data_IF_911686361866
#
_entry.id   IF_911686361866
#
_cell.length_a   1.000
_cell.length_b   1.000
_cell.length_c   1.000
_cell.angle_alpha   90.00
_cell.angle_beta   90.00
_cell.angle_gamma   90.00
#
_symmetry.space_group_name_H-M   'P 1'
#
loop_
_entity.id
_entity.type
_entity.pdbx_description
1 polymer ?
#
# COMPACT_ATOMS: atom_id res chain seq x y z
N UNK A 1 11.80 -9.31 8.52
CA UNK A 1 10.83 -10.19 7.15
C UNK A 1 11.18 -9.76 5.93
N UNK A 2 10.86 -10.45 5.31
CA UNK A 2 11.48 -10.48 3.56
C UNK A 2 10.29 -9.98 3.11
N UNK A 3 10.98 -9.06 1.75
CA UNK A 3 10.35 -8.27 0.68
C UNK A 3 8.99 -8.63 0.64
N UNK A 4 9.04 -9.78 -0.02
CA UNK A 4 7.75 -10.74 -0.64
C UNK A 4 6.80 -10.77 0.68
N UNK A 5 7.04 -11.28 2.12
CA UNK A 5 6.61 -11.54 2.97
C UNK A 5 5.65 -10.14 4.00
N UNK A 6 6.42 -8.93 3.22
CA UNK A 6 5.89 -7.75 3.43
C UNK A 6 4.79 -7.29 2.55
N UNK A 7 5.30 -7.77 1.46
CA UNK A 7 4.35 -7.12 0.17
C UNK A 7 2.76 -7.37 0.23
N UNK A 8 2.81 -9.17 1.30
CA UNK A 8 2.01 -9.75 1.87
C UNK A 8 0.94 -9.38 2.75
N UNK A 9 1.75 -8.90 3.64
CA UNK A 9 1.27 -7.96 5.05
C UNK A 9 0.52 -6.87 4.49
N UNK A 10 1.39 -5.74 3.45
CA UNK A 10 0.33 -4.81 2.66
C UNK A 10 -0.43 -5.38 2.31
N UNK A 11 -1.00 -6.28 1.29
CA UNK A 11 -1.93 -6.76 0.54
C UNK A 11 -3.44 -7.19 2.07
N UNK A 12 -2.88 -7.77 2.22
CA UNK A 12 -3.84 -8.15 3.70
C UNK A 12 -4.06 -7.13 4.42
N UNK A 13 -3.40 -6.46 4.80
CA UNK A 13 -4.11 -4.92 6.00
C UNK A 13 -4.85 -4.34 4.53
N UNK A 14 -4.37 -3.71 3.72
CA UNK A 14 -5.84 -3.68 2.46
C UNK A 14 -7.01 -4.04 2.40
N UNK A 15 -6.81 -5.84 1.58
CA UNK A 15 -8.07 -6.13 2.28
C UNK A 15 -8.86 -6.15 2.83
N UNK A 16 -8.13 -6.31 4.48
CA UNK A 16 -9.43 -6.50 5.65
C UNK A 16 -9.20 -4.85 5.83
N UNK A 17 -9.02 -3.94 5.55
CA UNK A 17 -9.40 -2.19 5.72
C UNK A 17 -8.56 -2.25 7.42
N UNK A 18 -7.32 -2.82 7.11
CA UNK A 18 -6.30 -2.26 8.63
C UNK A 18 -5.76 -1.35 8.74
N UNK A 19 -5.91 -0.42 8.73
CA UNK A 19 -4.93 0.82 8.67
C UNK A 19 -3.37 0.98 9.67
N UNK A 20 -3.93 0.24 11.10
CA UNK A 20 -2.62 0.12 11.97
C UNK A 20 -1.69 -1.12 11.24
N UNK A 21 -2.53 -2.00 10.66
CA UNK A 21 -1.26 -2.82 10.07
C UNK A 21 -0.20 -2.37 8.99
N UNK A 22 -1.35 -1.86 8.16
CA UNK A 22 -0.96 -1.21 7.07
C UNK A 22 0.53 -0.29 7.69
N UNK A 23 0.02 0.68 8.30
CA UNK A 23 0.85 1.52 8.72
C UNK A 23 1.89 1.32 9.83
N UNK A 24 1.67 -0.26 9.75
CA UNK A 24 3.01 -1.04 10.83
C UNK A 24 3.87 -1.76 10.19
N UNK A 25 3.50 -2.38 9.22
CA UNK A 25 4.09 -3.15 8.11
C UNK A 25 5.40 -2.35 7.05
N UNK A 26 4.97 -1.23 7.07
CA UNK A 26 6.39 -0.79 6.81
C UNK A 26 6.75 1.05 7.05
N UNK A 27 8.33 1.18 6.65
CA UNK A 27 8.72 2.73 7.07
C UNK A 27 7.78 3.96 6.39
N UNK A 28 6.57 4.28 6.57
CA UNK A 28 6.10 5.71 5.99
C UNK A 28 6.87 6.57 6.80
N UNK A 29 7.35 7.34 6.85
CA UNK A 29 7.90 8.00 7.06
C UNK A 29 7.27 9.48 6.35
N UNK A 30 7.90 10.78 6.55
CA UNK A 30 7.98 12.16 6.18
C UNK A 30 7.89 12.37 4.48
N UNK A 31 8.59 11.40 4.18
CA UNK A 31 9.55 10.95 2.69
C UNK A 31 8.39 10.31 1.52
N UNK A 32 7.48 9.53 2.46
CA UNK A 32 6.89 8.85 1.65
C UNK A 32 6.05 9.42 0.49
N UNK A 33 5.79 8.77 -0.78
CA UNK A 33 5.25 9.25 -1.80
C UNK A 33 4.10 8.31 -2.59
N UNK A 34 3.01 8.88 -2.81
CA UNK A 34 1.79 8.19 -3.41
C UNK A 34 1.64 9.15 -4.52
N UNK A 35 1.52 8.16 -5.51
CA UNK A 35 0.96 8.84 -6.58
C UNK A 35 -0.57 7.82 -6.54
N UNK A 36 -2.04 8.69 -7.07
CA UNK A 36 -2.95 7.83 -7.12
C UNK A 36 -3.56 8.01 -8.94
N UNK A 37 -4.87 7.55 -8.92
CA UNK A 37 -4.90 6.90 -10.58
C UNK A 37 -4.96 8.64 -11.31
N UNK A 38 -5.57 9.38 -10.48
CA UNK A 38 -5.70 10.80 -11.01
C UNK A 38 -4.56 11.80 -11.84
N UNK A 39 -3.34 11.31 -11.07
CA UNK A 39 -2.34 11.42 -11.25
C UNK A 39 -2.35 12.71 -9.91
N UNK A 40 -2.83 13.00 -8.41
CA UNK A 40 -2.67 13.51 -7.71
C UNK A 40 -1.35 12.83 -6.93
N UNK A 41 0.10 14.04 -6.63
CA UNK A 41 0.49 13.42 -5.61
C UNK A 41 0.54 13.90 -4.33
N UNK A 42 0.60 12.65 -3.56
CA UNK A 42 0.20 13.01 -2.06
C UNK A 42 1.55 12.50 -1.40
N UNK A 43 2.05 13.44 -0.45
CA UNK A 43 3.38 13.10 0.57
C UNK A 43 3.65 13.31 1.84
N UNK A 44 4.19 12.44 2.36
CA UNK A 44 4.18 12.40 4.27
C UNK A 44 3.64 11.60 4.53
N UNK A 45 3.28 10.72 5.80
CA UNK A 45 2.71 9.90 6.18
C UNK A 45 1.81 10.10 7.09
N UNK A 46 1.10 11.80 7.44
CA UNK A 46 -0.16 12.36 7.73
C UNK A 46 -1.03 12.25 6.33
N UNK A 47 -0.70 12.76 5.23
CA UNK A 47 -1.67 12.67 4.30
C UNK A 47 -1.64 11.11 3.44
N UNK A 48 -0.89 10.30 3.75
CA UNK A 48 -1.25 8.82 3.06
C UNK A 48 -2.05 8.38 3.91
N UNK A 49 -2.13 8.61 5.36
CA UNK A 49 -3.03 8.11 6.33
C UNK A 49 -3.93 8.56 6.34
N UNK A 50 -4.58 9.99 6.02
CA UNK A 50 -5.71 10.09 5.67
C UNK A 50 -6.57 9.94 4.84
N UNK A 51 -5.53 9.69 3.42
CA UNK A 51 -6.50 8.94 2.38
C UNK A 51 -6.81 7.43 2.40
N UNK A 52 -5.62 6.64 3.01
CA UNK A 52 -6.43 5.55 3.29
C UNK A 52 -7.27 5.51 4.20
N UNK A 53 -7.19 5.95 5.24
CA UNK A 53 -8.41 6.32 6.26
C UNK A 53 -9.81 6.22 5.70
N UNK A 54 -9.69 7.75 4.76
CA UNK A 54 -10.96 8.20 4.49
C UNK A 54 -11.41 6.65 2.93
N UNK A 55 -10.63 6.45 2.49
CA UNK A 55 -10.73 5.26 1.43
C UNK A 55 -11.14 4.03 2.04
N UNK A 56 -10.62 3.40 3.12
CA UNK A 56 -11.16 2.05 3.83
C UNK A 56 -12.58 2.27 5.05
N UNK A 57 -12.94 3.63 5.09
CA UNK A 57 -14.37 3.99 5.43
C UNK A 57 -15.46 3.21 4.28
N UNK A 58 -15.05 3.39 3.27
CA UNK A 58 -15.87 3.06 2.22
C UNK A 58 -16.26 1.25 2.49
N UNK A 59 -17.22 1.01 2.41
CA UNK A 59 -17.43 -0.16 2.58
C UNK A 59 -17.84 -1.14 1.36
N UNK A 60 -18.01 -0.51 0.51
CA UNK A 60 -18.38 -1.16 -0.85
C UNK A 60 -17.95 -1.62 -1.91
N UNK A 61 -16.35 -0.99 -1.53
CA UNK A 61 -15.07 -1.75 -2.46
C UNK A 61 -14.58 -2.76 -2.02
N UNK A 62 -14.12 -3.55 -2.95
CA UNK A 62 -13.23 -4.80 -2.79
C UNK A 62 -11.78 -4.69 -4.19
N UNK A 63 -10.80 -5.40 -3.41
CA UNK A 63 -9.87 -4.80 -4.05
C UNK A 63 -8.76 -6.51 -3.96
N UNK A 64 -8.89 -7.16 -5.39
CA UNK A 64 -7.55 -8.27 -5.31
C UNK A 64 -5.93 -7.61 -6.06
N UNK A 65 -5.27 -8.36 -4.90
CA UNK A 65 -4.07 -8.19 -5.60
C UNK A 65 -3.03 -8.83 -6.08
N UNK A 66 -2.35 -8.94 -6.88
CA UNK A 66 -1.56 -10.25 -7.14
C UNK A 66 -0.36 -9.77 -8.15
N UNK A 67 0.68 -10.09 -6.94
CA UNK A 67 2.21 -10.26 -7.63
C UNK A 67 2.56 -10.01 -8.77
N UNK A 68 2.95 -9.75 -10.05
CA UNK A 68 3.51 -9.96 -11.09
C UNK A 68 5.18 -9.60 -11.20
N UNK A 69 5.26 -9.04 -10.37
CA UNK A 69 7.46 -9.12 -10.92
C UNK A 69 7.66 -8.17 -9.34
N UNK A 70 9.12 -8.87 -9.06
CA UNK A 70 9.32 -8.24 -7.64
C UNK A 70 10.91 -8.12 -8.29
N UNK A 71 11.94 -6.89 -7.82
CA UNK A 71 13.22 -6.90 -8.06
C UNK A 71 13.59 -6.33 -6.61
N UNK A 72 14.81 -7.31 -6.01
CA UNK A 72 15.20 -7.04 -5.05
C UNK A 72 16.92 -6.43 -4.97
N UNK A 73 17.51 -6.00 -4.34
CA UNK A 73 18.83 -5.33 -4.31
C UNK A 73 18.83 -5.16 -2.21
N UNK A 74 20.10 -4.91 -2.61
CA UNK A 74 20.40 -4.73 -1.12
C UNK A 74 19.69 -3.48 -0.19
N UNK A 75 19.51 -2.72 -1.00
CA UNK A 75 19.24 -1.35 -0.91
C UNK A 75 17.88 -0.66 -0.74
N UNK A 76 16.78 -1.51 -1.96
CA UNK A 76 15.83 -1.73 -2.15
C UNK A 76 14.73 -2.76 -2.19
N UNK A 77 13.26 -2.50 -2.60
CA UNK A 77 12.93 -3.10 -3.37
C UNK A 77 11.46 -3.11 -3.88
N UNK A 78 11.26 -3.16 -5.51
CA UNK A 78 10.35 -2.95 -6.16
C UNK A 78 9.66 -4.01 -6.31
N UNK A 79 7.88 -3.96 -6.73
CA UNK A 79 6.91 -4.83 -6.79
C UNK A 79 6.25 -3.91 -8.08
N UNK A 80 5.83 -4.67 -8.96
CA UNK A 80 4.59 -4.58 -9.84
C UNK A 80 3.60 -5.45 -9.44
N UNK A 81 2.55 -4.53 -9.30
CA UNK A 81 1.20 -5.58 -8.85
C UNK A 81 -0.05 -5.10 -9.51
N UNK A 82 -0.65 -6.29 -10.26
CA UNK A 82 -1.82 -6.70 -10.70
C UNK A 82 -3.17 -6.24 -9.43
N UNK A 83 -3.95 -5.14 -10.03
CA UNK A 83 -5.14 -4.70 -9.61
C UNK A 83 -6.64 -4.84 -9.96
N UNK A 84 -7.35 -5.57 -9.04
CA UNK A 84 -8.72 -5.95 -9.69
C UNK A 84 -9.32 -4.81 -8.79
N UNK A 85 -9.90 -3.95 -9.14
CA UNK A 85 -10.51 -2.98 -8.31
C UNK A 85 -12.18 -3.23 -8.53
N UNK A 86 -13.47 -3.30 -7.67
CA UNK A 86 -14.74 -4.15 -7.32
C UNK A 86 -15.71 -2.84 -6.87
#
# INVERSE_FOLDING_TARGET
MKFDEMLQSIFDAIKHRDLDKLFSTASFDEDVVMIIPNGAFIKGRSAVANLHAAWFADPDWQMDMKLLRSIETPEMGFALVQVDYK
#
